data_IF_232610202273
#
_entry.id   IF_232610202273
#
_cell.length_a   1.000
_cell.length_b   1.000
_cell.length_c   1.000
_cell.angle_alpha   90.00
_cell.angle_beta   90.00
_cell.angle_gamma   90.00
#
_symmetry.space_group_name_H-M   'P 1'
#
loop_
_entity.id
_entity.type
_entity.pdbx_description
1 polymer ?
#
# COMPACT_ATOMS: atom_id res chain seq x y z
N UNK A 1 -49.43 56.72 34.00
CA UNK A 1 -48.18 57.11 33.02
C UNK A 1 -46.81 57.00 33.45
N UNK A 2 -45.91 56.46 32.95
CA UNK A 2 -45.25 55.81 31.77
C UNK A 2 -44.85 54.62 32.30
N UNK A 3 -44.83 53.81 31.42
CA UNK A 3 -44.08 52.24 31.67
C UNK A 3 -42.72 52.07 31.30
N UNK A 4 -41.65 51.45 32.10
CA UNK A 4 -40.84 50.42 31.80
C UNK A 4 -39.39 51.09 30.54
N UNK A 5 -38.25 50.94 30.94
CA UNK A 5 -37.80 49.56 30.55
C UNK A 5 -36.63 48.90 30.96
N UNK A 6 -36.04 47.93 31.60
CA UNK A 6 -35.12 47.38 32.42
C UNK A 6 -34.08 46.63 31.25
N UNK A 7 -32.98 46.53 30.71
CA UNK A 7 -31.95 46.98 29.99
C UNK A 7 -31.02 45.23 30.43
N UNK A 8 -31.79 44.15 30.14
CA UNK A 8 -31.16 42.93 30.27
C UNK A 8 -29.57 42.82 29.22
N UNK A 9 -28.29 42.84 29.62
CA UNK A 9 -27.41 42.48 28.40
C UNK A 9 -27.02 41.19 29.02
N UNK A 10 -27.10 40.71 27.65
CA UNK A 10 -27.21 39.36 26.81
C UNK A 10 -25.80 39.11 26.43
N UNK A 11 -25.15 37.79 27.24
CA UNK A 11 -23.90 37.88 27.24
C UNK A 11 -23.90 36.66 25.67
N UNK A 12 -23.21 37.11 24.46
CA UNK A 12 -23.31 36.62 23.29
C UNK A 12 -21.55 36.07 23.84
N UNK A 13 -21.61 34.66 23.95
CA UNK A 13 -20.56 33.91 23.44
C UNK A 13 -20.70 33.11 22.50
N UNK A 14 -19.68 34.19 21.48
CA UNK A 14 -19.36 33.13 20.26
C UNK A 14 -18.24 32.09 20.08
N UNK A 15 -19.02 30.59 20.59
CA UNK A 15 -17.70 29.60 19.96
C UNK A 15 -18.03 29.47 18.94
N UNK A 16 -16.44 30.06 18.22
CA UNK A 16 -15.43 29.31 17.21
C UNK A 16 -15.72 28.23 17.52
N UNK A 17 -16.39 27.40 16.73
CA UNK A 17 -16.39 25.64 16.60
C UNK A 17 -15.53 26.41 15.41
N UNK A 18 -13.98 25.73 15.43
CA UNK A 18 -13.03 25.80 14.36
C UNK A 18 -13.52 24.00 14.05
N UNK A 19 -14.08 23.98 12.98
CA UNK A 19 -14.10 22.73 12.02
C UNK A 19 -12.19 22.10 11.91
N UNK A 20 -11.52 21.59 12.33
CA UNK A 20 -10.94 20.86 12.11
C UNK A 20 -11.21 19.91 10.65
N UNK A 21 -11.09 20.50 9.70
CA UNK A 21 -10.94 19.64 8.44
C UNK A 21 -9.87 18.69 8.52
N UNK A 22 -10.27 17.21 9.18
CA UNK A 22 -9.21 15.89 8.94
C UNK A 22 -9.85 15.86 7.23
N UNK A 23 -8.33 16.18 6.81
CA UNK A 23 -8.02 15.71 5.32
C UNK A 23 -8.68 14.13 5.72
N UNK A 24 -9.11 13.62 4.55
CA UNK A 24 -9.74 12.23 4.15
C UNK A 24 -8.61 12.16 2.80
N UNK A 25 -7.69 11.09 3.98
CA UNK A 25 -6.23 10.38 3.69
C UNK A 25 -6.64 9.74 1.88
N UNK A 26 -8.03 9.24 1.90
CA UNK A 26 -7.81 9.15 0.39
C UNK A 26 -8.39 9.78 -0.40
N UNK A 27 -8.98 11.12 0.29
CA UNK A 27 -8.74 12.44 -0.83
C UNK A 27 -6.92 12.89 -1.41
N UNK A 28 -6.41 12.90 0.15
CA UNK A 28 -4.86 13.23 -0.16
C UNK A 28 -4.27 11.82 -1.42
N UNK A 29 -4.68 10.69 -1.15
CA UNK A 29 -4.10 9.90 -1.83
C UNK A 29 -4.26 10.01 -3.45
N UNK A 30 -5.39 9.81 -3.64
CA UNK A 30 -6.53 10.30 -5.46
C UNK A 30 -5.25 11.73 -5.68
N UNK A 31 -5.09 12.33 -5.29
CA UNK A 31 -4.61 14.18 -5.41
C UNK A 31 -3.16 13.38 -5.70
N UNK A 32 -2.68 12.92 -5.11
CA UNK A 32 -1.52 12.77 -5.42
C UNK A 32 -1.06 12.07 -6.83
N UNK A 33 -1.96 10.53 -7.04
CA UNK A 33 -2.12 10.00 -8.32
C UNK A 33 -2.22 11.07 -9.21
N UNK A 34 -3.16 11.76 -9.14
CA UNK A 34 -3.66 12.83 -9.93
C UNK A 34 -2.44 13.73 -10.58
N UNK A 35 -1.91 14.50 -9.75
CA UNK A 35 -0.93 15.01 -9.41
C UNK A 35 0.57 15.01 -10.69
N UNK A 36 0.02 13.53 -10.83
CA UNK A 36 1.52 12.82 -11.46
C UNK A 36 0.65 12.19 -12.76
N UNK A 37 -0.35 11.78 -13.19
CA UNK A 37 -0.65 11.70 -14.55
C UNK A 37 -1.46 10.36 -14.55
N UNK A 38 -2.06 9.99 -13.14
CA UNK A 38 -3.10 8.66 -13.23
C UNK A 38 -4.05 9.59 -12.70
N UNK A 39 -5.45 9.48 -13.56
CA UNK A 39 -6.26 10.25 -13.64
C UNK A 39 -8.01 9.65 -13.94
N UNK A 40 -8.13 8.22 -13.72
CA UNK A 40 -8.86 7.21 -14.16
C UNK A 40 -8.87 6.02 -13.61
N UNK A 41 -8.09 6.12 -12.39
CA UNK A 41 -8.05 4.79 -11.78
C UNK A 41 -8.27 4.76 -10.38
N UNK A 42 -9.36 6.14 -9.63
CA UNK A 42 -9.10 6.26 -8.03
C UNK A 42 -9.62 5.04 -7.44
N UNK A 43 -11.06 4.53 -7.65
CA UNK A 43 -11.81 3.51 -7.47
C UNK A 43 -10.66 2.01 -6.76
N UNK A 44 -9.93 2.12 -8.39
CA UNK A 44 -9.06 0.97 -8.22
C UNK A 44 -8.07 1.01 -7.25
N UNK A 45 -7.49 2.55 -7.32
CA UNK A 45 -6.29 2.69 -6.36
C UNK A 45 -6.94 2.86 -4.61
N UNK A 46 -8.19 3.03 -4.74
CA UNK A 46 -8.27 3.07 -3.04
C UNK A 46 -8.96 1.95 -2.78
N UNK A 47 -9.35 0.72 -2.96
CA UNK A 47 -9.60 -0.21 -3.21
C UNK A 47 -8.67 -1.25 -3.11
N UNK A 48 -6.96 -0.88 -3.42
CA UNK A 48 -6.02 -1.79 -3.37
C UNK A 48 -4.92 -1.03 -2.52
N UNK A 49 -5.11 0.48 -2.01
CA UNK A 49 -4.13 1.12 -1.14
C UNK A 49 -4.76 1.25 0.08
N UNK A 50 -4.21 0.47 0.98
CA UNK A 50 -4.26 0.36 3.01
C UNK A 50 -3.11 1.23 3.31
N UNK A 51 -3.21 2.61 3.05
CA UNK A 51 -1.77 3.44 3.34
C UNK A 51 -1.23 3.37 4.81
N UNK A 52 -0.55 2.69 5.42
CA UNK A 52 0.55 2.52 6.99
C UNK A 52 1.27 3.61 6.73
N UNK A 53 1.97 4.22 7.64
CA UNK A 53 2.64 5.51 8.08
C UNK A 53 3.56 5.55 7.02
N UNK A 54 4.59 6.48 7.12
CA UNK A 54 5.36 6.27 6.15
C UNK A 54 5.54 5.73 5.01
N UNK A 55 4.83 6.01 3.55
CA UNK A 55 4.72 5.79 2.22
C UNK A 55 5.90 6.82 1.61
N UNK A 56 5.94 6.24 0.52
CA UNK A 56 6.63 6.82 -0.60
C UNK A 56 5.98 7.09 -2.05
N UNK A 57 6.48 7.90 -3.13
CA UNK A 57 5.87 7.66 -4.35
C UNK A 57 7.14 8.23 -5.57
N UNK A 58 7.03 7.36 -6.51
CA UNK A 58 7.96 7.67 -7.35
C UNK A 58 7.99 7.24 -8.83
N UNK A 59 7.75 8.37 -9.41
CA UNK A 59 7.51 8.69 -11.03
C UNK A 59 8.05 8.24 -12.16
N UNK A 60 7.48 7.13 -12.44
CA UNK A 60 8.20 6.80 -13.88
C UNK A 60 7.15 6.90 -14.84
N UNK A 61 7.48 7.63 -16.31
CA UNK A 61 6.50 7.53 -17.60
C UNK A 61 7.51 7.60 -18.23
N UNK A 62 6.68 6.36 -19.08
CA UNK A 62 7.08 5.49 -20.21
C UNK A 62 6.36 6.42 -21.23
N UNK A 63 7.03 6.56 -22.67
CA UNK A 63 6.56 6.89 -23.86
C UNK A 63 6.56 5.46 -24.37
N UNK A 64 5.41 4.57 -24.80
CA UNK A 64 4.90 3.24 -25.00
C UNK A 64 4.60 2.53 -24.12
N UNK A 65 3.85 1.91 -24.48
CA UNK A 65 3.13 0.40 -23.36
C UNK A 65 2.66 -0.54 -23.88
N UNK A 66 1.82 -1.75 -23.48
CA UNK A 66 1.28 -2.74 -24.39
C UNK A 66 0.06 -2.02 -24.92
N UNK A 67 -0.63 -1.03 -24.78
CA UNK A 67 -1.95 -0.52 -25.28
C UNK A 67 -1.94 1.13 -25.75
N UNK A 68 -0.17 1.46 -25.07
CA UNK A 68 0.14 3.20 -26.13
C UNK A 68 0.90 3.79 -24.93
N UNK A 69 0.66 5.16 -24.47
CA UNK A 69 1.36 5.69 -23.41
C UNK A 69 0.69 5.30 -22.03
N UNK A 70 1.61 4.58 -21.10
CA UNK A 70 1.39 4.53 -19.62
C UNK A 70 2.25 5.60 -18.71
N UNK A 71 1.15 5.74 -17.71
CA UNK A 71 1.52 6.74 -16.85
C UNK A 71 1.88 5.61 -15.44
N UNK A 72 2.96 5.31 -14.91
CA UNK A 72 3.33 4.61 -13.83
C UNK A 72 3.39 5.16 -12.13
N UNK A 73 2.91 4.77 -11.39
CA UNK A 73 3.03 5.77 -10.41
C UNK A 73 3.17 4.31 -9.01
N UNK A 74 4.69 4.25 -8.60
CA UNK A 74 4.57 3.49 -7.49
C UNK A 74 4.41 3.77 -5.67
N UNK A 75 3.72 3.60 -5.05
CA UNK A 75 3.48 3.64 -3.43
C UNK A 75 4.41 2.41 -3.32
N UNK A 76 5.68 3.28 -2.24
CA UNK A 76 6.37 2.21 -1.15
C UNK A 76 6.24 2.54 -0.28
N UNK A 77 5.96 0.89 0.83
CA UNK A 77 5.04 1.44 1.92
C UNK A 77 6.54 -0.06 2.91
N UNK A 78 7.05 0.84 4.01
CA UNK A 78 7.75 0.17 4.80
C UNK A 78 7.59 0.46 6.58
N UNK A 79 7.49 -1.17 6.84
CA UNK A 79 6.95 -0.55 8.42
C UNK A 79 7.10 -1.84 9.18
N UNK A 80 7.39 -1.80 10.60
CA UNK A 80 7.42 -2.98 11.46
C UNK A 80 8.70 -2.61 12.36
N UNK A 81 9.62 -3.45 12.82
CA UNK A 81 10.46 -3.66 13.29
C UNK A 81 11.74 -3.99 13.49
N UNK A 82 13.19 -4.10 13.60
CA UNK A 82 14.08 -4.64 13.70
C UNK A 82 14.10 -6.32 13.43
N UNK A 83 14.32 -6.83 12.83
CA UNK A 83 13.57 -8.71 11.86
C UNK A 83 12.62 -8.94 11.84
N UNK A 84 11.55 -7.97 11.82
CA UNK A 84 10.19 -8.20 11.60
C UNK A 84 9.46 -7.05 10.63
N UNK A 85 9.70 -6.90 9.50
CA UNK A 85 10.00 -5.60 9.14
C UNK A 85 8.91 -6.37 7.36
N UNK A 86 8.33 -5.21 7.10
CA UNK A 86 7.35 -5.60 6.23
C UNK A 86 7.65 -4.01 5.05
N UNK A 87 7.70 -4.90 3.18
CA UNK A 87 8.15 -3.93 2.48
C UNK A 87 7.08 -4.42 1.58
N UNK A 88 5.88 -3.40 0.96
CA UNK A 88 5.30 -3.60 -0.21
C UNK A 88 5.44 -2.41 -1.05
N UNK A 89 5.41 -2.99 -2.33
CA UNK A 89 5.81 -2.00 -3.58
C UNK A 89 4.71 -1.96 -4.41
N UNK A 90 3.60 -1.23 -4.23
CA UNK A 90 2.30 -1.12 -5.39
C UNK A 90 2.96 0.01 -6.41
N UNK A 91 2.93 -0.54 -7.39
CA UNK A 91 2.69 -0.22 -8.98
C UNK A 91 1.61 0.08 -9.34
N UNK A 92 0.72 1.35 -9.35
CA UNK A 92 -0.28 1.71 -10.41
C UNK A 92 0.12 1.99 -11.91
N UNK A 93 -0.48 1.40 -12.95
CA UNK A 93 -0.05 1.65 -14.06
C UNK A 93 -1.42 2.16 -14.74
N UNK A 94 -1.74 3.01 -15.41
CA UNK A 94 -2.98 3.69 -16.04
C UNK A 94 -2.35 3.85 -17.44
N UNK A 95 -2.93 2.67 -18.08
CA UNK A 95 -3.43 2.64 -19.69
C UNK A 95 -4.42 3.66 -20.54
N UNK A 96 -4.54 3.77 -22.08
CA UNK A 96 -5.53 3.74 -22.61
C UNK A 96 -6.75 3.61 -21.98
N UNK A 97 -6.79 1.93 -21.87
CA UNK A 97 -8.19 1.17 -21.36
C UNK A 97 -8.14 0.70 -20.55
N UNK A 98 -7.45 0.59 -19.42
CA UNK A 98 -7.60 0.11 -18.44
C UNK A 98 -6.62 0.61 -17.38
N UNK A 99 -6.77 -0.09 -15.82
CA UNK A 99 -5.82 0.26 -14.86
C UNK A 99 -5.40 -1.17 -14.06
N UNK A 100 -4.18 -0.94 -13.85
CA UNK A 100 -3.34 -2.02 -13.28
C UNK A 100 -2.62 -1.77 -12.23
N UNK A 101 -2.25 -3.04 -11.48
CA UNK A 101 -1.29 -2.94 -10.28
C UNK A 101 -0.74 -4.16 -10.99
N UNK A 102 0.54 -3.72 -10.07
CA UNK A 102 1.67 -4.85 -9.36
C UNK A 102 1.91 -4.72 -8.17
N UNK A 103 1.86 -5.80 -7.31
CA UNK A 103 1.87 -5.43 -5.75
C UNK A 103 3.03 -6.44 -5.78
N UNK A 104 4.22 -5.65 -5.28
CA UNK A 104 5.24 -7.03 -4.82
C UNK A 104 5.22 -6.61 -3.17
N UNK A 105 5.97 -7.58 -3.03
CA UNK A 105 6.16 -7.61 -1.18
C UNK A 105 7.57 -8.44 -0.93
N UNK A 106 8.10 -7.72 0.01
CA UNK A 106 9.37 -8.65 1.00
C UNK A 106 8.54 -8.25 2.48
N UNK A 107 9.03 -9.99 3.21
CA UNK A 107 8.47 -9.53 4.64
C UNK A 107 9.93 -10.42 5.14
N UNK A 108 10.21 -9.92 6.19
CA UNK A 108 11.63 -10.03 7.23
C UNK A 108 10.61 -10.80 8.33
N UNK A 109 11.18 -11.89 8.49
CA UNK A 109 10.83 -12.48 10.28
C UNK A 109 11.92 -12.95 10.70
N UNK A 110 11.73 -12.85 12.11
CA UNK A 110 12.67 -13.48 12.69
C UNK A 110 12.58 -14.96 12.82
N UNK A 111 14.10 -15.70 13.02
CA UNK A 111 13.70 -17.43 12.70
C UNK A 111 13.78 -18.15 11.67
N UNK A 112 13.55 -19.50 11.86
CA UNK A 112 13.64 -20.08 10.51
C UNK A 112 12.93 -19.81 9.74
N UNK A 113 13.05 -20.22 8.40
CA UNK A 113 11.68 -20.31 7.09
C UNK A 113 10.58 -21.51 7.55
N UNK A 114 11.08 -22.39 8.44
CA UNK A 114 10.38 -23.74 8.13
C UNK A 114 9.38 -22.94 9.93
N UNK A 115 9.54 -22.35 10.27
CA UNK A 115 8.73 -21.52 11.56
C UNK A 115 7.58 -20.66 11.36
N UNK A 116 7.96 -19.67 9.93
CA UNK A 116 7.19 -18.63 9.52
C UNK A 116 6.64 -18.80 8.04
N UNK A 117 7.02 -20.17 7.35
CA UNK A 117 5.82 -19.66 6.37
C UNK A 117 5.06 -21.38 6.81
N UNK A 118 3.74 -20.99 6.34
CA UNK A 118 2.29 -21.93 6.92
C UNK A 118 2.47 -22.53 5.96
N UNK A 119 3.14 -24.51 6.09
CA UNK A 119 2.56 -24.54 5.02
C UNK A 119 1.27 -25.92 4.99
N UNK A 120 0.26 -25.54 5.91
CA UNK A 120 -1.05 -25.54 5.56
C UNK A 120 -1.72 -24.92 4.48
N UNK A 121 -1.24 -23.30 4.30
CA UNK A 121 -1.45 -22.40 3.33
C UNK A 121 -0.63 -22.52 1.81
N UNK A 122 0.82 -22.94 2.29
CA UNK A 122 1.49 -22.87 1.09
C UNK A 122 2.32 -23.95 1.06
N UNK A 123 2.29 -24.43 0.00
CA UNK A 123 2.92 -26.33 -0.39
C UNK A 123 4.23 -25.74 -1.26
N UNK A 124 5.23 -26.20 -1.02
CA UNK A 124 6.91 -26.54 -1.86
C UNK A 124 6.31 -26.91 -3.45
N UNK A 125 6.93 -25.71 -4.34
CA UNK A 125 6.36 -25.90 -5.58
C UNK A 125 7.83 -26.17 -6.50
N UNK A 126 9.13 -25.76 -5.99
CA UNK A 126 10.20 -25.64 -6.71
C UNK A 126 11.80 -25.61 -5.28
N UNK A 127 12.22 -26.38 -5.09
CA UNK A 127 13.55 -25.93 -4.55
C UNK A 127 15.06 -26.13 -5.31
N UNK A 128 15.63 -24.39 -4.86
CA UNK A 128 16.97 -24.61 -5.86
C UNK A 128 17.60 -25.50 -5.58
N UNK A 129 18.69 -26.00 -6.51
CA UNK A 129 19.61 -27.30 -6.29
C UNK A 129 20.64 -27.10 -5.33
N UNK A 130 20.80 -25.70 -4.56
CA UNK A 130 21.89 -25.92 -3.32
C UNK A 130 20.77 -25.01 -2.44
N UNK A 131 19.30 -25.15 -2.48
CA UNK A 131 18.69 -24.76 -1.56
C UNK A 131 18.32 -23.25 -0.80
N UNK A 132 19.14 -22.11 -1.61
CA UNK A 132 19.39 -21.15 -1.21
C UNK A 132 17.37 -20.51 -1.65
N UNK A 133 17.03 -20.64 -1.94
CA UNK A 133 15.68 -20.27 -2.26
C UNK A 133 14.68 -21.84 -2.14
N UNK A 134 13.45 -21.30 -1.53
CA UNK A 134 12.10 -22.39 -2.00
C UNK A 134 11.03 -21.40 -2.50
N UNK A 135 10.79 -22.14 -3.25
CA UNK A 135 9.45 -21.63 -3.84
C UNK A 135 8.31 -22.32 -3.41
N UNK A 136 7.27 -21.59 -3.05
CA UNK A 136 6.24 -21.88 -2.15
C UNK A 136 4.97 -21.72 -3.17
N UNK A 137 3.68 -22.23 -3.25
CA UNK A 137 2.70 -22.00 -3.96
C UNK A 137 1.04 -21.96 -3.42
N UNK A 138 0.27 -21.17 -3.40
CA UNK A 138 -1.00 -21.62 -2.47
C UNK A 138 -1.77 -21.63 -3.69
N UNK A 139 -3.58 -21.92 -3.05
CA UNK A 139 -4.00 -22.93 -3.94
C UNK A 139 -4.91 -21.54 -5.01
N UNK A 140 -4.68 -20.46 -4.67
CA UNK A 140 -4.53 -19.48 -5.50
C UNK A 140 -3.87 -18.94 -6.39
N UNK A 141 -2.60 -19.99 -6.43
CA UNK A 141 -1.48 -19.84 -7.57
C UNK A 141 -1.01 -19.07 -7.43
N UNK A 142 -0.83 -17.64 -6.47
CA UNK A 142 0.33 -17.03 -5.92
C UNK A 142 1.70 -17.74 -5.77
N UNK A 143 2.39 -17.17 -6.15
CA UNK A 143 4.24 -17.66 -5.66
C UNK A 143 4.61 -16.68 -4.32
N UNK A 144 5.64 -17.65 -3.64
CA UNK A 144 6.57 -16.92 -2.82
C UNK A 144 7.72 -17.67 -2.57
N UNK A 145 8.56 -16.67 -2.70
CA UNK A 145 9.91 -17.18 -2.95
C UNK A 145 10.74 -16.93 -1.24
N UNK A 146 10.85 -17.96 -0.42
CA UNK A 146 11.45 -17.71 0.93
C UNK A 146 12.75 -18.30 0.99
N UNK A 147 13.74 -17.46 1.80
CA UNK A 147 15.40 -17.97 1.91
C UNK A 147 15.70 -17.43 3.32
N UNK A 148 16.08 -18.55 4.14
CA UNK A 148 16.67 -18.08 5.42
C UNK A 148 17.64 -17.39 5.44
N UNK A 149 18.39 -16.30 5.93
CA UNK A 149 19.51 -15.72 6.36
C UNK A 149 20.33 -15.71 7.29
N UNK A 150 21.34 -15.85 7.95
CA UNK A 150 22.42 -16.04 8.99
C UNK A 150 23.47 -14.92 8.60
N UNK A 151 22.91 -13.78 10.19
CA UNK A 151 23.71 -12.82 10.33
C UNK A 151 24.50 -12.81 11.63
N UNK A 152 25.77 -13.73 11.88
CA UNK A 152 26.15 -13.79 13.36
C UNK A 152 25.16 -14.52 13.79
N UNK A 153 24.84 -14.13 15.09
CA UNK A 153 23.64 -15.19 15.87
C UNK A 153 22.51 -14.66 15.72
N UNK A 154 21.72 -14.11 14.34
CA UNK A 154 20.71 -13.36 13.99
C UNK A 154 20.48 -14.42 12.92
N UNK A 155 19.32 -15.26 12.79
CA UNK A 155 18.58 -15.80 11.99
C UNK A 155 17.11 -15.08 11.12
N UNK A 156 16.92 -15.37 10.31
CA UNK A 156 15.48 -14.35 9.61
C UNK A 156 15.33 -15.26 8.25
N UNK A 157 13.47 -15.10 8.29
CA UNK A 157 13.30 -16.02 7.03
C UNK A 157 12.97 -14.52 6.80
N UNK A 158 13.68 -13.92 5.03
CA UNK A 158 12.90 -12.88 4.03
C UNK A 158 11.96 -13.70 3.09
N UNK A 159 10.95 -13.31 2.86
CA UNK A 159 9.53 -14.20 1.89
C UNK A 159 9.30 -12.89 0.98
N UNK A 160 9.49 -13.09 0.02
CA UNK A 160 9.13 -12.18 -1.51
C UNK A 160 7.98 -12.88 -1.92
N UNK A 161 7.19 -12.06 -2.66
CA UNK A 161 5.83 -12.13 -3.49
C UNK A 161 5.40 -11.41 -4.15
N UNK A 162 4.84 -11.76 -5.23
CA UNK A 162 4.20 -10.47 -6.03
C UNK A 162 2.66 -11.08 -6.57
N UNK A 163 1.79 -9.99 -6.86
CA UNK A 163 0.37 -10.48 -7.47
C UNK A 163 0.50 -9.11 -8.30
N UNK A 164 -0.53 -9.43 -9.70
CA UNK A 164 -0.75 -9.00 -10.53
C UNK A 164 -2.17 -8.63 -10.25
N UNK A 165 -3.07 -7.52 -10.39
CA UNK A 165 -4.77 -7.18 -10.47
C UNK A 165 -4.46 -5.98 -11.65
N UNK A 166 -6.01 -5.96 -12.18
CA UNK A 166 -6.21 -4.98 -13.01
C UNK A 166 -7.81 -4.57 -13.23
N UNK A 167 -8.57 -3.38 -13.49
CA UNK A 167 -9.86 -2.50 -13.08
C UNK A 167 -9.84 -2.00 -14.85
N UNK A 168 -11.11 -2.12 -14.88
CA UNK A 168 -11.24 -1.35 -16.12
C UNK A 168 -10.96 0.27 -15.52
N UNK A 169 -11.75 1.70 -16.39
CA UNK A 169 -11.24 2.72 -15.68
C UNK A 169 -12.33 2.81 -14.90
N UNK A 170 -12.41 3.58 -13.65
CA UNK A 170 -13.51 4.32 -12.53
C UNK A 170 -12.51 4.82 -11.35
#
# INVERSE_FOLDING_TARGET
MTIKTILKSTLVSTVLLSNFAIADDDQILVGAFHDYGITKCDSFILENSQLQGNWNLFINKHKGGIDGPSTEVTVTQIYGSQGDTVKIEDTYIQTAKKCFLRNTWTLTFKGSCADNVDLNDWYVSNEMPNKDYTTYKNSGGLELHAKEISMGNFKACIQEGSKRSSAKHG
#
